data_IF_088750334015
#
_entry.id   IF_088750334015
#
_cell.length_a   1.000
_cell.length_b   1.000
_cell.length_c   1.000
_cell.angle_alpha   90.00
_cell.angle_beta   90.00
_cell.angle_gamma   90.00
#
_symmetry.space_group_name_H-M   'P 1'
#
loop_
_entity.id
_entity.type
_entity.pdbx_description
1 polymer ?
#
# COMPACT_ATOMS: atom_id res chain seq x y z
N UNK A 1 27.97 -45.73 19.82
CA UNK A 1 26.79 -47.13 19.79
C UNK A 1 25.36 -46.22 19.84
N UNK A 2 24.62 -45.78 18.89
CA UNK A 2 23.62 -46.43 17.98
C UNK A 2 22.47 -46.91 18.54
N UNK A 3 21.38 -46.04 18.37
CA UNK A 3 20.23 -45.93 17.64
C UNK A 3 19.58 -45.34 16.72
N UNK A 4 19.80 -45.21 15.75
CA UNK A 4 18.61 -44.34 14.66
C UNK A 4 17.36 -45.46 14.76
N UNK A 5 16.19 -44.36 15.56
CA UNK A 5 14.45 -44.71 15.29
C UNK A 5 14.05 -44.44 13.89
N UNK A 6 14.07 -44.84 12.88
CA UNK A 6 13.41 -44.93 11.87
C UNK A 6 11.14 -44.75 11.86
N UNK A 7 10.45 -43.91 12.12
CA UNK A 7 9.14 -43.83 11.85
C UNK A 7 8.81 -43.92 10.58
N UNK A 8 8.34 -45.00 10.57
CA UNK A 8 7.37 -45.41 9.24
C UNK A 8 5.99 -45.22 9.35
N UNK A 9 5.08 -44.03 8.99
CA UNK A 9 4.17 -43.93 8.73
C UNK A 9 3.39 -44.52 7.55
N UNK A 10 2.55 -45.95 7.76
CA UNK A 10 1.82 -46.52 7.16
C UNK A 10 0.55 -46.07 7.16
N UNK A 11 -0.10 -45.52 5.84
CA UNK A 11 -1.80 -44.69 5.82
C UNK A 11 -2.05 -46.15 5.59
N UNK A 12 -3.34 -46.38 6.01
CA UNK A 12 -4.76 -47.47 5.60
C UNK A 12 -5.61 -46.56 4.29
N UNK A 13 -5.92 -46.83 2.99
CA UNK A 13 -6.98 -46.70 2.24
C UNK A 13 -7.80 -47.60 2.83
N UNK A 14 -8.68 -47.06 3.03
CA UNK A 14 -10.04 -48.09 3.29
C UNK A 14 -11.49 -46.91 3.40
N UNK A 15 -12.31 -47.17 2.22
CA UNK A 15 -13.50 -47.76 2.00
C UNK A 15 -14.56 -46.35 1.58
N UNK A 16 -15.17 -46.85 0.11
CA UNK A 16 -16.10 -46.22 0.08
C UNK A 16 -17.28 -46.81 0.96
N UNK A 17 -18.16 -45.70 1.49
CA UNK A 17 -19.90 -46.17 1.79
C UNK A 17 -20.55 -45.27 1.40
N UNK A 18 -21.42 -46.33 0.85
CA UNK A 18 -23.00 -45.99 0.10
C UNK A 18 -23.89 -45.81 1.43
N UNK A 19 -24.51 -44.42 1.52
CA UNK A 19 -25.71 -44.34 2.02
C UNK A 19 -26.72 -44.01 1.44
N UNK A 20 -27.98 -44.94 1.55
CA UNK A 20 -29.19 -44.90 1.03
C UNK A 20 -29.92 -43.55 1.26
N UNK A 21 -31.12 -43.44 -0.10
CA UNK A 21 -31.92 -42.55 -0.38
C UNK A 21 -33.40 -42.30 1.12
N UNK A 22 -33.33 -41.87 1.78
CA UNK A 22 -35.05 -41.97 2.39
C UNK A 22 -35.50 -40.82 1.50
N UNK A 23 -36.88 -40.95 1.02
CA UNK A 23 -37.93 -40.10 0.54
C UNK A 23 -38.91 -39.22 1.37
N UNK A 24 -39.23 -38.42 0.98
CA UNK A 24 -40.67 -37.60 0.81
C UNK A 24 -40.60 -36.71 2.06
N UNK A 25 -40.81 -35.36 1.37
CA UNK A 25 -42.16 -34.57 1.76
C UNK A 25 -42.58 -33.58 0.92
N UNK A 26 -43.50 -32.98 0.11
CA UNK A 26 -43.61 -32.15 -0.78
C UNK A 26 -43.64 -31.04 0.11
N UNK A 27 -43.39 -29.72 -0.41
CA UNK A 27 -43.36 -28.67 -0.01
C UNK A 27 -43.64 -27.50 -1.52
N UNK A 28 -44.69 -27.04 -1.79
CA UNK A 28 -44.81 -26.24 -3.20
C UNK A 28 -43.78 -25.20 -3.27
N UNK A 29 -42.93 -24.81 -3.98
CA UNK A 29 -42.28 -23.76 -4.42
C UNK A 29 -43.30 -22.68 -5.01
N UNK A 30 -43.15 -22.02 -4.13
CA UNK A 30 -43.88 -20.17 -4.89
C UNK A 30 -42.83 -19.75 -5.63
N UNK A 31 -43.28 -19.58 -7.06
CA UNK A 31 -42.36 -19.10 -8.19
C UNK A 31 -41.96 -17.77 -7.57
N UNK A 32 -40.60 -17.61 -7.61
CA UNK A 32 -40.36 -16.55 -7.54
C UNK A 32 -40.13 -15.49 -8.77
N UNK A 33 -40.54 -14.25 -9.42
CA UNK A 33 -40.09 -13.80 -10.49
C UNK A 33 -38.68 -13.80 -10.35
N UNK A 34 -37.89 -14.01 -11.55
CA UNK A 34 -36.24 -13.43 -11.78
C UNK A 34 -35.83 -12.62 -11.67
N UNK A 35 -35.39 -12.04 -11.02
CA UNK A 35 -34.42 -11.08 -10.37
C UNK A 35 -33.77 -10.55 -12.43
N UNK A 36 -34.33 -9.36 -12.23
CA UNK A 36 -33.48 -8.30 -13.70
C UNK A 36 -32.40 -8.68 -13.60
N UNK A 37 -31.45 -9.12 -14.62
CA UNK A 37 -30.59 -9.08 -15.12
C UNK A 37 -29.71 -7.60 -14.67
N UNK A 38 -29.13 -7.32 -13.71
CA UNK A 38 -28.10 -6.36 -13.56
C UNK A 38 -27.40 -5.72 -14.83
N UNK A 39 -27.61 -5.16 -15.30
CA UNK A 39 -26.89 -4.62 -16.72
C UNK A 39 -25.76 -4.34 -16.53
N UNK A 40 -24.87 -5.42 -16.82
CA UNK A 40 -23.17 -4.83 -16.23
C UNK A 40 -22.93 -3.54 -17.09
N UNK A 41 -22.33 -2.57 -16.71
CA UNK A 41 -21.99 -1.32 -16.42
C UNK A 41 -20.40 -2.00 -17.32
N UNK A 42 -20.74 -1.90 -18.62
CA UNK A 42 -18.86 -1.94 -19.18
C UNK A 42 -17.83 -0.78 -18.51
N UNK A 43 -17.00 -1.83 -18.15
CA UNK A 43 -16.18 -1.36 -17.76
C UNK A 43 -15.52 0.45 -18.72
N UNK A 44 -15.91 1.30 -18.50
CA UNK A 44 -15.39 3.00 -18.84
C UNK A 44 -13.90 2.51 -18.77
N UNK A 45 -13.19 3.09 -20.06
CA UNK A 45 -11.90 3.04 -20.39
C UNK A 45 -11.38 3.55 -19.11
N UNK A 46 -9.93 2.59 -18.46
CA UNK A 46 -9.20 3.46 -17.57
C UNK A 46 -8.80 4.61 -17.85
N UNK A 47 -8.25 5.46 -17.26
CA UNK A 47 -7.78 6.99 -18.07
C UNK A 47 -6.53 6.95 -18.54
N UNK A 48 -5.82 7.60 -19.04
CA UNK A 48 -4.42 7.31 -19.51
C UNK A 48 -3.35 7.77 -18.53
N UNK A 49 -2.31 7.25 -18.06
CA UNK A 49 -1.52 7.37 -17.06
C UNK A 49 -0.84 8.79 -17.96
N UNK A 50 -1.17 10.34 -16.17
CA UNK A 50 -0.53 11.31 -16.40
C UNK A 50 0.77 11.07 -16.63
N UNK A 51 1.04 11.76 -17.98
CA UNK A 51 2.75 11.58 -18.30
C UNK A 51 3.41 13.44 -18.29
N UNK A 52 2.54 13.94 -17.86
CA UNK A 52 2.96 15.44 -17.50
C UNK A 52 1.70 16.02 -16.75
N UNK A 53 2.18 17.11 -16.13
CA UNK A 53 1.34 18.07 -15.62
C UNK A 53 1.06 19.22 -16.09
N UNK A 54 -0.14 19.68 -16.69
CA UNK A 54 -0.37 20.97 -17.45
C UNK A 54 0.47 22.44 -16.67
N UNK A 55 1.09 23.40 -17.67
CA UNK A 55 1.74 24.37 -17.14
C UNK A 55 1.54 24.86 -16.50
N UNK A 56 -0.38 25.08 -16.81
CA UNK A 56 -1.26 26.04 -16.08
C UNK A 56 -2.12 25.80 -14.90
N UNK A 57 -1.44 24.31 -14.56
CA UNK A 57 -2.42 24.12 -13.26
C UNK A 57 -2.16 24.74 -12.37
N UNK A 58 -3.23 24.81 -11.62
CA UNK A 58 -3.55 25.89 -9.91
C UNK A 58 -2.73 25.13 -8.91
N UNK A 59 -1.53 26.03 -8.47
CA UNK A 59 -0.89 25.84 -7.70
C UNK A 59 -1.55 25.77 -6.06
N UNK A 60 -1.47 24.80 -5.13
CA UNK A 60 -1.31 24.70 -3.85
C UNK A 60 -0.34 25.04 -3.03
N UNK A 61 0.29 25.91 -2.82
CA UNK A 61 1.20 25.71 -1.97
C UNK A 61 1.14 25.65 -0.34
N UNK A 62 1.31 24.66 0.16
CA UNK A 62 1.23 24.83 1.85
C UNK A 62 2.16 23.98 2.67
N UNK A 63 2.43 24.72 3.64
CA UNK A 63 3.61 24.07 4.41
C UNK A 63 2.92 23.80 5.56
N UNK A 64 2.31 22.77 5.95
CA UNK A 64 1.99 22.45 7.28
C UNK A 64 2.64 22.90 8.28
N UNK A 65 2.03 22.54 9.59
CA UNK A 65 2.97 23.11 10.81
C UNK A 65 2.78 21.49 11.16
N UNK A 66 3.48 21.74 12.14
CA UNK A 66 3.17 19.93 13.37
C UNK A 66 1.87 20.02 13.98
N UNK A 67 1.24 20.76 14.10
CA UNK A 67 0.07 20.42 14.96
C UNK A 67 -1.04 20.38 14.01
N UNK A 68 -0.94 20.81 12.75
CA UNK A 68 -1.81 20.63 11.73
C UNK A 68 -1.67 18.78 10.88
N UNK A 69 -0.52 18.30 11.57
CA UNK A 69 -0.66 16.96 11.08
C UNK A 69 -1.37 15.99 11.51
N UNK A 70 -2.04 14.84 10.79
CA UNK A 70 -3.09 13.96 11.58
C UNK A 70 -2.40 12.63 11.54
N UNK A 71 -2.79 11.50 12.51
CA UNK A 71 -2.20 10.29 12.61
C UNK A 71 -3.55 8.97 12.44
N UNK A 72 -4.76 9.71 11.42
CA UNK A 72 -5.45 8.35 10.87
C UNK A 72 -5.94 9.29 9.27
N UNK A 73 -6.54 8.42 9.04
CA UNK A 73 -6.64 7.73 7.74
C UNK A 73 -8.84 8.16 8.22
N UNK A 74 -9.04 8.93 7.86
CA UNK A 74 -10.77 9.22 8.20
C UNK A 74 -10.84 9.95 9.51
N UNK A 75 -11.84 10.38 10.30
CA UNK A 75 -12.24 10.91 11.51
C UNK A 75 -11.17 12.15 11.38
N UNK A 76 -10.87 12.44 10.80
CA UNK A 76 -10.18 14.08 11.04
C UNK A 76 -10.59 15.34 9.94
N UNK A 77 -11.13 16.27 10.54
CA UNK A 77 -11.55 17.50 9.65
C UNK A 77 -10.28 17.53 8.51
N UNK A 78 -10.95 18.39 7.40
CA UNK A 78 -9.81 18.27 6.29
C UNK A 78 -9.35 19.47 6.78
N UNK A 79 -7.50 19.66 5.81
CA UNK A 79 -6.83 20.88 6.36
C UNK A 79 -6.79 22.23 5.68
N UNK A 80 -7.13 21.82 4.04
CA UNK A 80 -7.36 22.39 2.71
C UNK A 80 -8.20 22.07 2.13
N UNK A 81 -8.73 22.43 0.95
CA UNK A 81 -10.00 21.60 -0.15
C UNK A 81 -8.88 22.58 -1.46
N UNK A 82 -9.49 21.21 -2.26
CA UNK A 82 -8.54 21.67 -3.67
C UNK A 82 -9.54 21.37 -4.85
N UNK A 83 -9.29 22.02 -5.79
CA UNK A 83 -9.92 21.79 -6.68
C UNK A 83 -9.33 20.41 -7.79
N UNK A 84 -10.00 19.42 -8.43
CA UNK A 84 -9.10 18.19 -9.33
C UNK A 84 -8.03 19.61 -10.23
N UNK A 85 -7.26 18.69 -10.67
CA UNK A 85 -6.70 19.32 -11.83
C UNK A 85 -5.15 20.39 -10.96
N UNK A 86 -5.45 20.36 -9.44
CA UNK A 86 -4.41 20.90 -8.52
C UNK A 86 -3.19 20.39 -8.41
N UNK A 87 -2.16 21.21 -8.59
CA UNK A 87 -0.42 20.66 -8.56
C UNK A 87 -0.51 21.57 -6.75
N UNK A 88 -0.21 20.10 -5.58
CA UNK A 88 0.35 20.22 -4.73
C UNK A 88 1.65 20.35 -4.50
N UNK A 89 2.28 21.29 -3.51
CA UNK A 89 3.47 21.55 -3.13
C UNK A 89 3.86 21.77 -1.51
N UNK A 90 4.47 20.72 -1.03
CA UNK A 90 4.27 20.68 0.44
C UNK A 90 5.56 19.88 1.26
N UNK A 91 5.14 19.97 2.12
CA UNK A 91 6.46 19.00 2.78
C UNK A 91 5.55 17.33 3.75
N UNK A 92 6.33 16.34 4.16
CA UNK A 92 6.00 15.52 5.02
C UNK A 92 6.69 15.04 6.34
N UNK A 93 6.19 15.04 7.21
CA UNK A 93 7.13 14.19 8.19
C UNK A 93 7.65 12.95 7.91
N UNK A 94 9.00 12.34 8.95
CA UNK A 94 9.25 11.11 8.65
C UNK A 94 8.50 10.22 9.68
N UNK A 95 8.44 8.44 9.84
CA UNK A 95 7.68 8.29 10.53
C UNK A 95 7.40 8.03 11.86
N UNK A 96 8.30 8.57 12.59
CA UNK A 96 9.21 8.99 14.28
C UNK A 96 8.43 10.20 14.42
N UNK A 97 7.47 10.85 13.81
CA UNK A 97 6.87 12.37 14.38
C UNK A 97 8.14 13.68 14.22
N UNK A 98 9.19 13.02 13.89
CA UNK A 98 10.61 14.00 13.56
C UNK A 98 10.99 13.90 14.87
N UNK A 99 10.91 13.17 15.96
CA UNK A 99 11.24 13.19 17.38
C UNK A 99 12.59 12.05 17.60
N UNK A 100 13.02 11.07 16.61
CA UNK A 100 14.15 10.83 16.47
C UNK A 100 15.48 11.27 15.40
N UNK A 101 16.52 11.54 15.88
CA UNK A 101 17.18 12.21 15.29
C UNK A 101 18.79 12.06 15.36
N UNK A 102 19.37 11.02 15.87
CA UNK A 102 20.26 10.72 16.38
C UNK A 102 19.95 8.92 16.99
N UNK A 103 21.34 8.28 16.23
CA UNK A 103 21.63 6.86 16.78
C UNK A 103 21.40 7.06 18.55
N UNK A 104 20.93 7.32 19.24
CA UNK A 104 21.18 7.57 20.51
C UNK A 104 19.32 8.01 21.38
N UNK A 105 18.51 8.22 20.11
CA UNK A 105 17.34 8.36 20.56
C UNK A 105 16.72 7.16 19.69
N UNK A 106 15.73 6.57 21.44
CA UNK A 106 15.05 5.52 21.38
C UNK A 106 13.28 5.82 20.87
N UNK A 107 12.83 5.43 19.56
CA UNK A 107 11.04 5.17 19.11
C UNK A 107 10.20 5.39 20.60
N UNK A 108 10.49 4.51 21.63
CA UNK A 108 9.75 4.11 22.77
C UNK A 108 9.95 5.01 23.79
N UNK A 109 11.27 6.43 23.87
CA UNK A 109 11.72 7.17 24.74
C UNK A 109 11.16 8.51 24.20
N UNK A 110 11.05 8.80 22.77
CA UNK A 110 10.87 10.01 22.25
C UNK A 110 9.61 10.16 21.71
N UNK A 111 8.87 9.05 21.03
CA UNK A 111 7.65 9.58 20.31
C UNK A 111 6.48 9.20 21.41
N UNK A 112 5.29 10.29 21.39
CA UNK A 112 4.43 10.24 21.99
C UNK A 112 3.62 8.94 21.22
N UNK A 113 2.77 7.74 22.41
CA UNK A 113 2.17 7.22 21.85
C UNK A 113 0.75 7.78 20.75
N UNK A 114 0.60 7.00 19.39
CA UNK A 114 0.02 6.90 18.70
C UNK A 114 0.43 8.23 17.85
N UNK A 115 1.96 8.88 17.93
CA UNK A 115 1.99 9.68 16.76
C UNK A 115 2.80 9.12 15.64
N UNK A 116 2.76 7.47 15.40
CA UNK A 116 3.06 7.13 14.33
C UNK A 116 2.87 7.65 12.74
N UNK A 117 3.65 7.79 11.88
CA UNK A 117 3.53 7.62 10.62
C UNK A 117 2.48 9.30 10.77
N UNK A 118 2.77 10.28 10.95
CA UNK A 118 2.16 11.60 10.64
C UNK A 118 1.85 11.95 9.23
N UNK A 119 0.69 12.32 8.86
CA UNK A 119 0.57 12.58 7.84
C UNK A 119 0.02 14.56 7.23
N UNK A 120 0.36 14.55 6.22
CA UNK A 120 0.16 15.74 5.37
C UNK A 120 -0.95 15.73 4.96
N UNK A 121 -2.23 16.75 4.71
CA UNK A 121 -3.62 16.46 4.92
C UNK A 121 -4.40 16.60 6.05
N UNK A 122 -5.58 15.99 6.08
CA UNK A 122 -6.30 15.58 5.27
C UNK A 122 -6.42 16.78 3.46
N UNK A 123 -6.55 16.10 2.59
CA UNK A 123 -7.10 17.58 1.73
C UNK A 123 -8.79 17.13 1.04
N UNK A 124 -9.40 18.01 0.69
CA UNK A 124 -10.51 17.43 0.74
C UNK A 124 -10.85 18.08 -1.14
N UNK A 125 -10.91 16.93 -1.62
CA UNK A 125 -11.34 17.25 -3.32
C UNK A 125 -12.35 17.48 -3.21
N UNK A 126 -12.45 18.83 -4.44
CA UNK A 126 -13.66 19.29 -4.39
C UNK A 126 -14.83 18.36 -5.61
N UNK A 127 -15.90 18.01 -5.34
CA UNK A 127 -16.74 17.14 -6.22
C UNK A 127 -16.05 15.57 -6.29
N UNK A 128 -15.42 15.52 -4.98
CA UNK A 128 -15.39 14.02 -4.84
C UNK A 128 -16.24 13.26 -4.49
N UNK A 129 -17.23 12.24 -4.69
CA UNK A 129 -18.17 11.15 -4.28
C UNK A 129 -17.71 9.32 -3.95
N UNK A 130 -18.28 9.04 -3.32
CA UNK A 130 -18.15 7.58 -3.41
C UNK A 130 -18.15 6.46 -4.20
N UNK A 131 -17.68 6.37 -5.01
CA UNK A 131 -17.79 5.33 -6.51
C UNK A 131 -16.87 5.88 -7.70
N UNK A 132 -16.01 7.27 -7.18
CA UNK A 132 -15.41 7.72 -8.16
C UNK A 132 -13.77 7.31 -8.10
N UNK A 133 -12.58 8.12 -8.29
CA UNK A 133 -11.77 7.83 -8.49
C UNK A 133 -10.59 8.98 -8.26
N UNK A 134 -9.86 9.10 -7.16
CA UNK A 134 -8.97 10.33 -6.44
C UNK A 134 -7.58 9.26 -7.53
N UNK A 135 -6.64 10.42 -8.23
CA UNK A 135 -5.61 10.44 -8.83
C UNK A 135 -4.44 11.16 -8.91
N UNK A 136 -3.05 10.58 -8.24
CA UNK A 136 -2.69 11.21 -7.53
C UNK A 136 -1.22 11.11 -8.42
N UNK A 137 -0.66 11.76 -9.24
CA UNK A 137 0.45 11.88 -9.96
C UNK A 137 1.51 12.41 -8.93
N UNK A 138 2.79 11.47 -8.84
CA UNK A 138 4.06 12.03 -7.71
C UNK A 138 4.58 12.39 -8.86
N UNK A 139 5.27 13.92 -8.83
CA UNK A 139 5.79 15.01 -9.42
C UNK A 139 7.17 14.54 -8.74
N UNK A 140 7.48 15.00 -7.83
CA UNK A 140 8.40 15.55 -7.09
C UNK A 140 8.93 14.68 -5.78
N UNK A 141 9.25 13.92 -5.39
CA UNK A 141 9.93 13.62 -3.82
C UNK A 141 11.25 14.01 -3.74
N UNK A 142 11.56 14.88 -2.64
CA UNK A 142 12.87 14.91 -2.39
C UNK A 142 13.05 14.78 -0.77
N UNK A 143 14.70 14.03 -0.09
CA UNK A 143 15.17 14.69 0.97
C UNK A 143 14.59 15.99 0.69
N UNK A 144 14.01 15.88 2.37
CA UNK A 144 13.78 17.52 3.24
C UNK A 144 14.75 17.88 3.85
N UNK A 145 15.66 16.91 4.54
CA UNK A 145 16.76 17.01 5.34
C UNK A 145 18.00 15.82 5.12
N UNK A 146 19.17 16.58 5.33
CA UNK A 146 20.55 16.02 5.38
C UNK A 146 20.70 14.64 6.03
N UNK A 147 19.77 14.10 7.05
CA UNK A 147 19.83 12.76 7.53
C UNK A 147 18.05 12.10 7.37
N UNK A 148 18.52 10.85 7.85
CA UNK A 148 17.45 9.64 7.81
C UNK A 148 17.64 9.10 9.42
N UNK A 149 16.52 8.40 9.22
CA UNK A 149 16.61 7.18 10.67
C UNK A 149 16.16 6.19 10.19
N UNK A 150 16.47 4.90 10.89
CA UNK A 150 15.48 3.39 10.59
C UNK A 150 15.63 3.20 12.47
N UNK A 151 14.71 2.54 13.15
CA UNK A 151 15.02 1.84 14.52
C UNK A 151 14.24 0.12 14.06
N UNK A 152 14.88 -0.28 15.18
CA UNK A 152 14.36 -1.41 15.46
C UNK A 152 13.54 -1.12 16.42
N UNK A 153 11.70 -1.21 16.70
CA UNK A 153 11.25 -1.39 18.20
C UNK A 153 10.87 -2.94 18.53
N UNK A 154 11.21 -3.09 19.33
CA UNK A 154 10.59 -4.69 20.02
C UNK A 154 9.00 -5.06 19.70
N UNK A 155 8.94 -6.03 19.30
CA UNK A 155 7.26 -6.57 19.23
C UNK A 155 6.54 -6.05 17.53
N UNK A 156 7.88 -5.16 16.72
CA UNK A 156 7.57 -5.15 15.52
C UNK A 156 8.28 -5.58 14.74
N UNK A 157 8.22 -6.41 13.88
CA UNK A 157 9.24 -6.57 12.66
C UNK A 157 9.07 -8.13 12.40
N UNK A 158 9.45 -8.83 11.00
CA UNK A 158 8.63 -10.22 10.48
C UNK A 158 9.77 -10.82 10.94
N UNK A 159 10.97 -11.10 11.68
CA UNK A 159 11.48 -11.85 12.08
C UNK A 159 11.20 -12.19 13.68
N UNK A 160 10.88 -11.58 14.55
CA UNK A 160 10.44 -11.03 15.85
C UNK A 160 9.06 -11.37 16.48
N UNK A 161 8.84 -11.53 17.74
CA UNK A 161 7.28 -11.14 18.09
C UNK A 161 6.67 -9.65 17.93
N UNK A 162 5.54 -10.23 17.84
CA UNK A 162 4.50 -8.97 17.82
C UNK A 162 3.55 -9.34 18.46
N UNK A 163 2.08 -8.48 18.16
CA UNK A 163 1.14 -7.98 18.83
C UNK A 163 0.05 -8.82 18.56
N UNK A 164 0.46 -9.81 16.96
CA UNK A 164 -0.50 -10.82 16.62
C UNK A 164 0.27 -12.18 16.66
N UNK A 165 1.65 -12.43 16.84
CA UNK A 165 2.51 -13.37 17.03
C UNK A 165 3.28 -13.70 18.13
N UNK A 166 3.46 -14.31 19.10
CA UNK A 166 4.20 -14.60 19.86
C UNK A 166 5.33 -15.29 19.73
N UNK A 167 6.27 -14.98 20.03
CA UNK A 167 7.76 -15.66 19.78
C UNK A 167 8.46 -16.40 21.12
N UNK A 168 8.75 -17.33 20.81
CA UNK A 168 9.85 -18.02 22.39
C UNK A 168 11.24 -17.65 21.98
N UNK A 169 11.17 -16.70 22.61
CA UNK A 169 12.52 -15.70 22.96
C UNK A 169 12.58 -14.05 23.35
N UNK A 170 13.52 -13.65 23.60
CA UNK A 170 13.44 -12.38 24.12
C UNK A 170 13.56 -11.96 22.61
N UNK A 171 12.95 -10.66 22.30
CA UNK A 171 13.38 -9.47 21.28
C UNK A 171 14.48 -8.99 21.56
N UNK A 172 14.97 -8.73 20.48
CA UNK A 172 16.59 -7.72 20.33
C UNK A 172 15.89 -6.73 20.71
N UNK A 173 17.02 -5.71 21.65
CA UNK A 173 16.96 -4.15 22.10
C UNK A 173 16.49 -3.63 21.32
N UNK A 174 15.32 -2.58 21.32
CA UNK A 174 15.35 -1.32 20.60
C UNK A 174 16.71 -0.54 20.41
N UNK A 175 16.67 -0.37 18.78
CA UNK A 175 18.30 -0.05 17.94
C UNK A 175 17.81 1.15 17.14
N UNK A 176 18.41 2.29 17.24
CA UNK A 176 18.23 3.24 16.20
C UNK A 176 19.28 3.82 15.18
N UNK A 177 19.62 3.54 14.22
CA UNK A 177 20.49 3.83 13.14
C UNK A 177 20.12 5.09 12.38
N UNK A 178 21.24 6.21 12.49
CA UNK A 178 21.18 7.52 11.81
C UNK A 178 21.76 7.26 10.51
N UNK A 179 21.30 7.75 9.31
CA UNK A 179 22.07 7.90 8.04
C UNK A 179 22.22 9.19 7.83
N UNK A 180 23.59 9.40 7.17
CA UNK A 180 23.75 10.80 6.18
C UNK A 180 23.56 10.67 5.03
N UNK A 181 22.59 11.39 4.95
CA UNK A 181 21.85 11.68 3.18
C UNK A 181 22.34 12.72 2.81
N UNK A 182 22.94 12.34 1.05
CA UNK A 182 23.29 12.93 0.19
C UNK A 182 23.08 12.89 -0.93
N UNK A 183 21.84 13.95 -0.90
CA UNK A 183 21.03 14.05 -1.92
C UNK A 183 21.46 14.65 -3.57
N UNK A 184 22.54 15.02 -3.71
CA UNK A 184 23.28 15.14 -5.00
C UNK A 184 23.52 14.06 -5.34
N UNK A 185 24.11 13.26 -4.78
CA UNK A 185 24.65 11.47 -5.08
C UNK A 185 23.66 10.19 -5.33
N UNK A 186 22.60 10.77 -4.50
CA UNK A 186 21.54 9.78 -4.44
C UNK A 186 21.74 8.46 -2.98
N UNK A 187 22.65 8.71 -2.35
CA UNK A 187 23.11 7.92 -1.42
C UNK A 187 22.84 8.06 -0.18
N UNK A 188 22.51 7.46 0.80
CA UNK A 188 22.38 7.20 2.49
C UNK A 188 23.50 6.32 2.67
N UNK A 189 23.88 6.81 3.71
CA UNK A 189 25.08 6.35 4.95
C UNK A 189 25.08 6.26 5.90
N UNK A 190 25.34 4.88 6.97
CA UNK A 190 25.05 4.64 8.02
C UNK A 190 26.38 3.47 8.60
N UNK A 191 26.33 3.57 9.86
CA UNK A 191 27.49 2.85 10.22
C UNK A 191 26.66 1.72 11.19
N UNK A 192 27.42 0.55 11.48
CA UNK A 192 26.72 -0.45 12.91
C UNK A 192 26.64 0.34 14.05
N UNK A 193 25.59 -0.56 14.52
CA UNK A 193 25.57 0.34 16.08
C UNK A 193 26.84 0.20 17.26
N UNK A 194 27.52 -1.05 16.66
CA UNK A 194 29.10 -1.15 17.44
C UNK A 194 30.23 0.00 16.16
N UNK A 195 30.34 0.73 15.69
CA UNK A 195 30.61 1.49 14.75
C UNK A 195 32.18 0.90 13.73
N UNK A 196 31.82 -0.31 13.54
CA UNK A 196 32.97 -0.99 13.06
C UNK A 196 33.03 -1.50 11.26
N UNK A 197 31.46 -1.33 11.47
CA UNK A 197 30.80 -1.26 9.81
C UNK A 197 30.08 -0.25 9.26
N UNK A 198 30.17 -0.31 7.73
CA UNK A 198 30.07 1.83 7.04
C UNK A 198 29.27 0.69 6.21
N UNK A 199 28.27 1.25 5.52
CA UNK A 199 27.68 0.59 4.34
C UNK A 199 26.93 2.35 3.78
N UNK A 200 26.68 2.40 2.27
CA UNK A 200 25.85 3.28 1.41
C UNK A 200 24.93 2.59 0.92
N UNK A 201 23.78 2.98 0.76
CA UNK A 201 22.65 2.77 -0.59
C UNK A 201 22.44 3.88 -0.93
N UNK A 202 21.57 3.17 -2.22
CA UNK A 202 21.27 4.35 -3.12
C UNK A 202 19.82 4.53 -2.75
N UNK A 203 19.38 6.01 -2.66
CA UNK A 203 18.01 6.22 -2.53
C UNK A 203 17.49 6.13 -3.44
N UNK A 204 15.79 6.16 -3.04
CA UNK A 204 14.95 6.35 -4.27
C UNK A 204 13.58 6.58 -3.51
N UNK A 205 13.11 7.81 -3.18
CA UNK A 205 12.16 8.78 -2.45
C UNK A 205 11.23 7.98 -2.59
N UNK A 206 9.98 7.76 -1.89
CA UNK A 206 8.86 6.79 -1.85
C UNK A 206 7.83 7.42 -0.47
N UNK A 207 6.54 7.60 -0.73
CA UNK A 207 5.87 7.58 0.58
C UNK A 207 5.34 5.98 0.56
N UNK A 208 5.42 5.79 1.89
CA UNK A 208 5.36 4.79 2.88
C UNK A 208 3.52 4.66 2.88
N UNK A 209 3.32 6.10 3.38
CA UNK A 209 1.47 6.03 3.46
C UNK A 209 1.03 7.18 2.53
N UNK A 210 0.08 6.43 2.04
CA UNK A 210 -1.09 7.52 0.92
C UNK A 210 -2.16 6.54 0.81
N UNK A 211 -3.10 7.66 1.40
CA UNK A 211 -4.76 7.14 1.34
C UNK A 211 -5.97 7.63 1.45
N UNK A 212 -7.08 7.50 0.96
CA UNK A 212 -8.33 8.26 1.47
C UNK A 212 -8.98 7.91 2.94
N UNK A 213 -10.49 8.40 3.01
CA UNK A 213 -10.89 8.07 4.43
C UNK A 213 -11.38 6.65 4.17
N UNK A 214 -11.24 5.80 5.27
CA UNK A 214 -12.03 4.29 5.09
C UNK A 214 -13.53 4.57 4.73
N UNK A 215 -14.25 3.37 4.09
CA UNK A 215 -15.68 3.85 3.53
C UNK A 215 -16.81 3.34 5.22
N UNK A 216 -17.71 3.85 5.28
CA UNK A 216 -18.52 3.73 6.30
C UNK A 216 -17.96 4.44 7.57
N UNK A 217 -17.38 5.82 7.06
CA UNK A 217 -17.00 6.41 8.57
C UNK A 217 -16.01 5.71 9.16
N UNK A 218 -15.12 5.03 9.39
CA UNK A 218 -14.25 4.16 9.81
C UNK A 218 -13.28 4.69 9.65
N UNK A 219 -12.48 4.81 10.89
CA UNK A 219 -11.07 6.01 11.62
C UNK A 219 -9.86 4.62 11.70
N UNK A 220 -8.91 4.94 10.49
CA UNK A 220 -7.99 3.89 10.83
C UNK A 220 -7.00 4.71 11.15
N UNK A 221 -5.87 3.87 11.96
CA UNK A 221 -4.33 5.04 12.33
C UNK A 221 -3.52 4.52 11.13
N UNK A 222 -3.05 5.59 10.69
CA UNK A 222 -1.59 5.95 9.86
C UNK A 222 -0.90 4.83 9.18
N UNK A 223 -0.47 3.73 10.76
CA UNK A 223 -0.29 2.29 10.69
C UNK A 223 -0.64 1.21 9.64
N UNK A 224 -2.02 1.29 9.58
CA UNK A 224 -2.99 0.25 8.72
C UNK A 224 -2.76 0.73 7.34
N UNK A 225 -2.25 -0.58 5.72
CA UNK A 225 -2.63 -0.16 4.87
C UNK A 225 -4.08 -1.11 4.81
N UNK A 226 -4.90 -0.64 3.73
CA UNK A 226 -5.95 -1.82 3.36
C UNK A 226 -6.70 -1.20 1.75
N UNK A 227 -7.72 -1.02 1.50
CA UNK A 227 -8.44 -0.79 0.29
C UNK A 227 -8.43 0.53 -0.15
N UNK A 228 -8.13 1.43 1.29
CA UNK A 228 -8.24 2.77 1.02
C UNK A 228 -6.96 3.35 0.94
N UNK A 229 -6.01 2.49 0.65
CA UNK A 229 -4.43 2.85 0.93
C UNK A 229 -4.26 2.88 2.09
N UNK A 230 -3.25 4.13 3.04
CA UNK A 230 -2.90 3.89 4.28
C UNK A 230 -1.35 3.67 4.29
N UNK A 231 -0.77 2.53 5.23
CA UNK A 231 0.57 2.52 4.91
C UNK A 231 0.87 1.34 4.58
N UNK A 232 1.11 1.14 2.96
CA UNK A 232 1.42 -0.21 1.90
C UNK A 232 2.53 -0.14 1.87
N UNK A 233 3.67 0.73 2.25
CA UNK A 233 5.05 0.97 2.61
C UNK A 233 5.85 0.60 1.03
N UNK A 234 5.12 1.06 -0.13
CA UNK A 234 5.11 0.53 -1.16
C UNK A 234 6.22 0.69 -2.40
N UNK A 235 7.21 0.58 -2.60
CA UNK A 235 8.21 1.49 -3.03
C UNK A 235 8.04 1.99 -4.96
N UNK A 236 7.10 1.47 -4.92
CA UNK A 236 6.31 1.77 -6.38
C UNK A 236 5.49 3.12 -6.39
N UNK A 237 5.30 3.81 -4.94
CA UNK A 237 4.61 5.23 -4.68
C UNK A 237 5.50 6.08 -4.58
N UNK A 238 6.23 6.44 -5.64
CA UNK A 238 7.65 7.35 -6.42
C UNK A 238 7.12 8.16 -7.11
N UNK A 239 8.07 9.26 -7.76
CA UNK A 239 8.10 10.32 -8.65
C UNK A 239 7.74 9.36 -9.67
N UNK A 240 6.77 9.96 -10.72
CA UNK A 240 7.04 9.44 -12.09
C UNK A 240 5.86 8.47 -12.54
N UNK A 241 4.99 8.13 -11.08
CA UNK A 241 4.28 6.95 -11.06
C UNK A 241 2.88 7.86 -10.55
N UNK A 242 1.06 7.12 -11.22
CA UNK A 242 0.26 8.09 -10.68
C UNK A 242 -0.78 6.51 -9.42
N UNK A 243 -0.64 6.66 -8.54
CA UNK A 243 -1.53 6.05 -7.52
C UNK A 243 -2.83 6.42 -7.55
N UNK A 244 -3.88 5.51 -8.34
CA UNK A 244 -5.14 5.86 -7.98
C UNK A 244 -6.14 4.82 -6.67
N UNK A 245 -6.75 6.09 -5.99
CA UNK A 245 -7.64 5.58 -4.93
C UNK A 245 -8.86 5.84 -4.57
N UNK A 246 -9.48 4.49 -4.90
CA UNK A 246 -11.31 4.90 -5.01
C UNK A 246 -11.43 5.77 -3.62
N UNK A 247 -12.63 6.84 -3.73
CA UNK A 247 -13.18 7.91 -2.99
C UNK A 247 -13.91 6.73 -2.20
N UNK A 248 -14.00 6.49 -0.86
CA UNK A 248 -15.19 5.95 -0.18
C UNK A 248 -15.92 7.29 1.40
N UNK A 249 -15.45 8.41 0.84
CA UNK A 249 -16.27 9.45 1.46
C UNK A 249 -16.25 10.76 0.92
N UNK A 250 -17.18 11.70 0.73
CA UNK A 250 -17.16 12.83 0.65
C UNK A 250 -16.02 13.49 0.27
N UNK A 251 -15.60 14.00 -1.09
CA UNK A 251 -14.11 15.07 -0.47
C UNK A 251 -13.01 14.12 -0.66
N UNK A 252 -13.46 12.46 -0.74
CA UNK A 252 -11.96 11.71 -0.45
C UNK A 252 -11.09 12.13 0.64
N UNK A 253 -10.70 12.86 1.24
CA UNK A 253 -9.96 13.37 2.70
C UNK A 253 -8.38 12.58 2.20
N UNK A 254 -7.91 12.68 1.28
CA UNK A 254 -6.90 12.43 0.61
C UNK A 254 -5.44 12.97 1.40
N UNK A 255 -4.66 12.29 2.44
CA UNK A 255 -3.77 12.33 3.09
C UNK A 255 -2.27 11.82 2.47
N UNK A 256 -1.27 11.76 3.03
CA UNK A 256 -0.03 11.31 2.65
C UNK A 256 0.96 11.61 3.48
N UNK A 257 2.36 11.05 3.40
CA UNK A 257 3.30 11.03 4.40
C UNK A 257 4.14 10.12 4.54
N UNK A 258 4.84 10.08 5.81
CA UNK A 258 5.92 8.53 6.15
C UNK A 258 7.40 8.16 4.96
N UNK A 259 7.48 9.22 4.59
CA UNK A 259 8.49 9.57 3.49
C UNK A 259 9.78 8.54 3.53
N UNK A 260 9.87 7.46 2.68
CA UNK A 260 10.99 6.38 2.71
C UNK A 260 12.16 6.81 1.61
N UNK A 261 13.67 7.00 2.02
CA UNK A 261 14.67 7.30 1.00
C UNK A 261 14.69 5.96 0.34
N UNK A 262 15.07 4.81 1.28
CA UNK A 262 14.93 3.54 0.69
C UNK A 262 15.27 2.28 1.66
N UNK A 263 14.25 1.16 1.07
CA UNK A 263 13.51 -0.33 1.53
C UNK A 263 13.98 -1.14 0.66
N UNK A 264 14.28 -2.37 1.21
CA UNK A 264 14.40 -3.76 1.11
C UNK A 264 13.23 -4.11 0.92
N UNK A 265 12.19 -4.84 0.27
CA UNK A 265 11.28 -5.87 -0.03
C UNK A 265 11.36 -6.51 1.19
N UNK A 266 9.68 -6.51 1.63
CA UNK A 266 9.61 -7.41 3.07
C UNK A 266 9.65 -6.28 4.21
N UNK A 267 10.29 -5.44 4.05
CA UNK A 267 10.66 -4.25 5.21
C UNK A 267 10.71 -4.77 6.66
N UNK A 268 11.57 -5.77 6.65
CA UNK A 268 11.46 -7.08 7.59
C UNK A 268 11.95 -6.71 9.17
N UNK A 269 12.42 -5.34 9.22
CA UNK A 269 12.71 -4.93 10.48
C UNK A 269 11.79 -3.75 10.82
N UNK A 270 10.62 -3.54 10.27
CA UNK A 270 9.85 -2.55 10.74
C UNK A 270 10.29 -1.54 10.39
N UNK A 271 10.94 -0.36 9.70
CA UNK A 271 11.22 0.84 9.15
C UNK A 271 12.32 0.51 8.16
N UNK A 272 12.19 1.55 7.51
CA UNK A 272 12.74 1.71 6.20
C UNK A 272 13.88 2.71 6.96
N UNK A 273 14.79 3.69 6.05
CA UNK A 273 15.18 4.49 5.62
C UNK A 273 14.41 5.58 5.89
N UNK A 274 14.06 6.00 7.23
CA UNK A 274 12.51 7.34 7.58
C UNK A 274 13.21 8.48 7.38
N UNK A 275 12.45 9.15 6.57
CA UNK A 275 12.82 10.79 6.25
C UNK A 275 11.48 11.58 6.05
N UNK A 276 11.56 12.48 6.39
CA UNK A 276 10.75 14.24 5.86
C UNK A 276 11.17 14.56 4.49
N UNK A 277 10.09 14.29 3.43
CA UNK A 277 10.18 15.12 1.96
C UNK A 277 9.35 16.24 1.90
N UNK A 278 10.33 16.94 1.27
CA UNK A 278 9.62 17.36 -0.10
C UNK A 278 8.75 17.32 -1.40
N UNK A 279 7.81 17.46 -1.19
CA UNK A 279 6.60 16.98 -2.19
C UNK A 279 6.19 17.97 -3.00
N UNK A 280 5.79 17.22 -4.29
CA UNK A 280 4.79 17.81 -5.16
C UNK A 280 4.34 16.37 -6.30
N UNK A 281 2.83 17.03 -6.13
CA UNK A 281 2.37 16.03 -6.33
C UNK A 281 0.70 16.89 -7.15
N UNK A 282 0.04 16.40 -8.22
CA UNK A 282 -0.82 16.81 -8.66
C UNK A 282 -2.05 15.67 -8.72
N UNK A 283 -3.23 16.67 -8.59
CA UNK A 283 -4.37 15.30 -8.04
C UNK A 283 -5.74 15.61 -9.04
N UNK A 284 -5.93 14.65 -9.86
CA UNK A 284 -6.85 14.47 -10.41
C UNK A 284 -8.68 14.19 -10.15
N UNK A 285 -9.64 13.85 -11.01
CA UNK A 285 -10.93 13.58 -9.88
C UNK A 285 -11.10 12.49 -10.88
N UNK A 286 -11.54 10.94 -11.16
CA UNK A 286 -12.17 10.80 -12.00
C UNK A 286 -13.67 10.29 -11.69
N UNK A 287 -14.86 10.99 -12.26
CA UNK A 287 -15.93 10.76 -11.84
C UNK A 287 -16.53 9.07 -12.50
N UNK A 288 -17.57 8.36 -11.74
CA UNK A 288 -18.34 7.34 -11.83
C UNK A 288 -17.21 6.35 -12.47
N UNK A 289 -16.06 6.16 -11.57
CA UNK A 289 -14.84 5.08 -12.01
C UNK A 289 -14.72 4.61 -10.78
N UNK A 290 -14.83 3.25 -10.38
CA UNK A 290 -14.58 2.58 -8.97
C UNK A 290 -13.14 2.14 -8.96
N UNK A 291 -12.08 2.40 -8.50
CA UNK A 291 -11.34 1.85 -7.87
C UNK A 291 -11.26 0.96 -6.67
N UNK A 292 -11.43 -0.38 -6.38
CA UNK A 292 -11.13 -1.18 -5.39
C UNK A 292 -10.67 -1.23 -4.32
N UNK A 293 -8.77 -1.06 -4.78
CA UNK A 293 -7.93 -1.53 -4.00
C UNK A 293 -7.01 -0.15 -4.85
N UNK A 294 -5.84 0.18 -4.14
CA UNK A 294 -4.63 1.22 -4.65
C UNK A 294 -4.58 0.56 -5.91
N UNK A 295 -4.10 1.26 -7.15
CA UNK A 295 -3.67 0.67 -8.29
C UNK A 295 -2.79 1.67 -8.39
N UNK A 296 -1.09 1.51 -9.48
CA UNK A 296 -0.24 2.74 -9.41
C UNK A 296 -0.20 2.04 -11.16
N UNK A 297 0.19 3.07 -11.95
CA UNK A 297 0.66 2.94 -12.98
C UNK A 297 1.66 4.47 -13.31
N UNK A 298 2.31 3.75 -14.22
CA UNK A 298 3.41 4.63 -15.34
C UNK A 298 3.04 4.35 -16.69
N UNK A 299 4.25 4.67 -17.65
CA UNK A 299 3.99 4.29 -19.11
C UNK A 299 4.07 3.09 -19.18
N UNK A 300 5.33 2.33 -18.33
CA UNK A 300 5.48 0.73 -18.55
C UNK A 300 4.42 -0.28 -18.00
N UNK A 301 4.24 0.09 -17.09
CA UNK A 301 3.59 -0.61 -16.26
C UNK A 301 2.47 -0.40 -15.44
N UNK A 302 1.84 -1.49 -15.33
CA UNK A 302 0.37 -1.36 -14.37
C UNK A 302 0.40 -2.61 -12.93
N UNK A 303 -0.30 -2.31 -11.67
CA UNK A 303 0.32 -2.51 -10.50
C UNK A 303 -0.63 -2.30 -9.84
N UNK A 304 -0.86 -3.28 -9.08
CA UNK A 304 -2.27 -3.73 -7.93
C UNK A 304 -1.63 -3.88 -6.75
N UNK A 305 -2.28 -3.28 -5.45
CA UNK A 305 -1.61 -3.27 -4.02
C UNK A 305 -2.71 -3.77 -3.47
N UNK A 306 -2.22 -5.18 -2.78
CA UNK A 306 -3.18 -5.92 -2.08
C UNK A 306 -2.51 -6.11 -0.22
N UNK A 307 -3.70 -5.68 0.21
CA UNK A 307 -3.08 -5.75 1.37
C UNK A 307 -3.95 -6.62 2.72
N UNK A 308 -3.36 -7.68 3.26
CA UNK A 308 -4.35 -8.47 4.07
C UNK A 308 -3.39 -9.18 4.96
N UNK A 309 -4.20 -10.24 5.54
CA UNK A 309 -3.67 -10.75 6.95
C UNK A 309 -4.14 -12.52 6.98
N UNK A 310 -3.68 -13.19 6.70
CA UNK A 310 -2.55 -14.33 6.24
C UNK A 310 -1.75 -13.15 4.38
N UNK A 311 -0.82 -13.56 4.71
CA UNK A 311 -0.26 -12.70 3.44
C UNK A 311 -1.20 -13.22 2.15
N UNK A 312 -1.32 -14.69 1.58
CA UNK A 312 -1.93 -15.13 0.78
C UNK A 312 -3.16 -14.41 -0.08
N UNK A 313 -3.79 -13.84 1.28
CA UNK A 313 -4.89 -13.32 1.00
C UNK A 313 -4.76 -12.01 0.33
N UNK A 314 -3.63 -11.01 1.09
CA UNK A 314 -3.22 -9.89 0.56
C UNK A 314 -2.91 -10.29 -1.66
N UNK A 315 -1.93 -11.12 -1.23
CA UNK A 315 -1.87 -11.62 -3.17
C UNK A 315 -2.81 -12.04 -3.91
N UNK A 316 -3.70 -12.67 -3.38
CA UNK A 316 -5.35 -13.06 -4.12
C UNK A 316 -5.97 -11.79 -4.14
N UNK A 317 -6.02 -10.58 -3.37
CA UNK A 317 -6.61 -9.47 -3.62
C UNK A 317 -5.66 -8.50 -4.69
N UNK A 318 -4.82 -8.79 -4.90
CA UNK A 318 -3.93 -7.74 -5.78
C UNK A 318 -3.77 -8.83 -7.21
N UNK A 319 -3.70 -9.75 -7.00
CA UNK A 319 -3.88 -10.76 -8.50
C UNK A 319 -5.34 -10.89 -9.01
N UNK A 320 -6.78 -10.83 -8.43
CA UNK A 320 -7.50 -10.60 -8.64
C UNK A 320 -8.23 -9.36 -9.53
N UNK A 321 -7.58 -8.14 -8.67
CA UNK A 321 -7.77 -7.05 -9.35
C UNK A 321 -7.13 -7.13 -10.74
N UNK A 322 -5.79 -7.59 -11.13
CA UNK A 322 -4.62 -7.86 -12.12
C UNK A 322 -5.44 -8.49 -13.26
N UNK A 323 -6.20 -9.35 -12.73
CA UNK A 323 -6.94 -10.13 -13.91
C UNK A 323 -8.24 -9.48 -14.29
N UNK A 324 -9.20 -8.90 -13.45
CA UNK A 324 -10.03 -8.51 -13.78
C UNK A 324 -9.59 -7.12 -14.74
N UNK A 325 -8.56 -6.29 -14.67
CA UNK A 325 -7.84 -5.11 -15.38
C UNK A 325 -7.34 -5.71 -16.71
N UNK A 326 -7.15 -6.74 -16.81
CA UNK A 326 -6.35 -7.09 -18.20
C UNK A 326 -7.49 -7.65 -18.80
N UNK A 327 -8.40 -8.77 -17.97
CA UNK A 327 -9.55 -9.09 -18.86
C UNK A 327 -10.59 -7.92 -19.51
N UNK A 328 -10.70 -6.89 -18.62
CA UNK A 328 -11.20 -5.49 -19.43
C UNK A 328 -10.61 -4.81 -20.59
N UNK A 329 -9.27 -5.19 -20.58
CA UNK A 329 -8.12 -4.07 -21.59
C UNK A 329 -7.97 -5.02 -22.71
N UNK A 330 -8.39 -6.70 -22.47
CA UNK A 330 -7.70 -7.53 -23.50
C UNK A 330 -8.90 -7.94 -24.40
N UNK A 331 -10.05 -7.92 -23.75
CA UNK A 331 -11.38 -8.30 -23.97
C UNK A 331 -10.99 -10.20 -23.98
N UNK A 332 -10.00 -10.48 -23.66
CA UNK A 332 -10.22 -12.61 -23.32
C UNK A 332 -10.90 -12.74 -22.32
N UNK A 333 -11.42 -14.10 -22.12
CA UNK A 333 -12.12 -14.32 -21.30
C UNK A 333 -11.66 -14.53 -20.49
N UNK A 334 -12.11 -14.92 -18.88
CA UNK A 334 -11.78 -14.65 -17.73
C UNK A 334 -10.66 -15.92 -17.14
N UNK A 335 -10.44 -17.49 -17.82
CA UNK A 335 -9.40 -18.01 -18.05
C UNK A 335 -8.68 -17.64 -18.67
N UNK A 336 -8.40 -17.20 -19.96
CA UNK A 336 -7.34 -16.51 -20.41
C UNK A 336 -6.75 -15.77 -19.72
N UNK A 337 -7.55 -14.39 -19.21
CA UNK A 337 -6.88 -13.89 -18.62
C UNK A 337 -6.25 -13.93 -17.38
N UNK A 338 -6.76 -15.21 -16.62
CA UNK A 338 -6.02 -15.79 -15.29
C UNK A 338 -4.74 -16.50 -15.94
N UNK A 339 -4.72 -16.99 -16.61
CA UNK A 339 -3.24 -17.92 -17.68
C UNK A 339 -2.12 -16.84 -17.46
N UNK A 340 -2.84 -15.84 -18.52
CA UNK A 340 -1.63 -14.61 -18.82
C UNK A 340 -1.23 -14.53 -18.04
N UNK A 341 -1.66 -13.54 -16.70
CA UNK A 341 -1.74 -13.42 -15.47
C UNK A 341 -0.38 -14.08 -14.79
N UNK A 342 -0.91 -15.19 -14.81
CA UNK A 342 -0.30 -16.54 -13.78
C UNK A 342 1.43 -16.72 -14.49
N UNK A 343 1.58 -16.36 -15.78
CA UNK A 343 2.18 -16.78 -16.54
C UNK A 343 3.67 -15.22 -16.41
N UNK A 344 2.61 -14.04 -16.76
CA UNK A 344 3.59 -12.96 -16.92
C UNK A 344 3.86 -11.89 -15.50
N UNK A 345 2.84 -11.93 -15.07
CA UNK A 345 3.18 -10.99 -13.44
C UNK A 345 4.31 -11.00 -12.63
N UNK A 346 4.67 -10.22 -11.91
CA UNK A 346 5.33 -10.30 -10.71
C UNK A 346 5.03 -9.78 -9.60
N UNK A 347 5.29 -10.81 -8.54
CA UNK A 347 4.49 -10.02 -7.17
C UNK A 347 5.23 -10.38 -5.53
N UNK A 348 6.12 -9.05 -5.74
CA UNK A 348 7.22 -8.66 -4.36
C UNK A 348 5.65 -8.90 -2.96
N UNK A 349 6.75 -9.17 -2.38
CA UNK A 349 6.03 -8.98 -1.25
C UNK A 349 6.29 -7.53 -0.30
N UNK A 350 5.88 -6.84 -0.71
CA UNK A 350 6.29 -5.24 -0.36
C UNK A 350 6.49 -5.16 1.18
N UNK A 351 5.60 -5.26 2.24
CA UNK A 351 5.94 -5.30 3.80
C UNK A 351 5.20 -6.59 4.60
N UNK A 352 6.06 -6.97 5.53
CA UNK A 352 5.55 -8.07 6.35
C UNK A 352 5.76 -7.90 7.79
N UNK A 353 5.06 -6.80 8.00
CA UNK A 353 5.10 -6.13 9.58
C UNK A 353 4.00 -5.37 10.00
N UNK A 354 3.66 -4.73 9.56
CA UNK A 354 2.25 -4.01 9.80
C UNK A 354 1.00 -5.05 9.88
N UNK A 355 -0.15 -4.14 10.51
CA UNK A 355 -1.29 -4.96 11.00
C UNK A 355 -1.87 -5.83 9.76
N UNK A 356 -1.34 -5.63 8.29
CA UNK A 356 -1.91 -5.98 7.44
C UNK A 356 -0.86 -5.80 6.55
N UNK A 357 -0.31 -7.30 5.88
CA UNK A 357 0.75 -7.14 5.03
C UNK A 357 0.76 -6.96 3.49
N UNK A 358 1.51 -6.39 2.92
CA UNK A 358 1.48 -5.52 1.68
C UNK A 358 1.79 -6.36 0.30
N UNK A 359 1.34 -7.16 -0.44
CA UNK A 359 1.68 -7.67 -1.81
C UNK A 359 1.30 -6.43 -2.73
N UNK A 360 2.56 -6.59 -3.64
CA UNK A 360 2.22 -5.76 -5.17
C UNK A 360 2.34 -6.97 -6.12
N UNK A 361 1.27 -6.69 -6.59
CA UNK A 361 1.16 -7.60 -7.90
C UNK A 361 1.29 -6.48 -9.26
N UNK A 362 2.38 -6.91 -10.29
CA UNK A 362 2.63 -5.73 -11.51
C UNK A 362 3.16 -6.12 -12.77
N UNK A 363 2.76 -5.86 -13.64
CA UNK A 363 2.89 -6.51 -15.16
C UNK A 363 3.17 -5.22 -15.80
N UNK A 364 3.94 -5.37 -17.05
CA UNK A 364 4.19 -4.53 -18.21
C UNK A 364 3.07 -5.13 -19.11
N UNK A 365 2.67 -3.35 -19.38
CA UNK A 365 1.61 -3.47 -20.28
C UNK A 365 2.11 -3.54 -21.95
N UNK A 366 3.05 -3.26 -21.83
CA UNK A 366 3.56 -3.89 -23.40
C UNK A 366 3.40 -5.44 -23.63
N UNK A 367 3.22 -6.81 -22.81
CA UNK A 367 2.60 -7.86 -22.87
C UNK A 367 1.50 -7.79 -23.58
N UNK A 368 0.58 -7.42 -23.06
CA UNK A 368 -0.89 -7.05 -22.85
C UNK A 368 -1.21 -7.50 -24.42
N UNK A 369 -2.20 -9.05 -24.68
CA UNK A 369 -2.69 -8.79 -26.16
C UNK A 369 -3.58 -8.01 -26.63
N UNK A 370 -3.11 -7.86 -27.48
CA UNK A 370 -4.34 -6.70 -28.36
C UNK A 370 -5.23 -7.94 -29.28
N UNK A 371 -6.33 -7.56 -29.63
CA UNK A 371 -7.32 -9.07 -30.38
C UNK A 371 -6.46 -8.57 -31.91
N UNK A 372 -5.92 -10.05 -32.03
CA UNK A 372 -5.96 -10.11 -33.56
C UNK A 372 -7.19 -9.87 -34.48
N UNK A 373 -6.77 -8.51 -35.06
CA UNK A 373 -8.02 -8.16 -35.91
C UNK A 373 -8.77 -9.55 -37.72
#
# INVERSE_FOLDING_TARGET
MTTRRKFLLSAPIGAIGAVAACSGSDHAAAAGTPAGSADAVAPRSSPTPITSVPADAPVLSWTPKHEDLVYTFGGAAPKQRIKPGTRIVTWTEDCFDGAVKTAADLPSKKMPPGHDNPQTGPFYVEGAEPGDTVAVHIVKLEPARSYAVSAFSPGFGALVGNDQTAMLGPDFPETTWRYEVDAARNVARASSADGKHKWELPISPFFGCIGVAPAGGEVRTTIVPGNFGGNMDCPEVRAGNTVYLGVNAPGALLSFGDGHYAMGDGEIMGAAVEGALNVEVYVELIKNVATPIPRIENAGEIMFVGSGRPLEDAARVAFKAMIEWVRAKSHMSEMDSYQFVSQNAKAPIIQLVDPQYTVLVKLDKHRIPTATQ
#
